data_IF_529087135718
#
_entry.id   IF_529087135718
#
_cell.length_a   1.000
_cell.length_b   1.000
_cell.length_c   1.000
_cell.angle_alpha   90.00
_cell.angle_beta   90.00
_cell.angle_gamma   90.00
#
_symmetry.space_group_name_H-M   'P 1'
#
loop_
_entity.id
_entity.type
_entity.pdbx_description
1 polymer ?
#
# COMPACT_ATOMS: atom_id res chain seq x y z
N UNK A 1 12.79 1.45 -23.72
CA UNK A 1 11.38 1.12 -23.91
C UNK A 1 11.18 2.98 -23.85
N UNK A 2 11.16 4.17 -23.84
CA UNK A 2 11.12 5.49 -23.72
C UNK A 2 10.80 5.82 -25.00
N UNK A 3 11.86 5.73 -26.07
CA UNK A 3 11.97 5.97 -27.48
C UNK A 3 11.06 5.60 -28.47
N UNK A 4 10.27 4.06 -27.74
CA UNK A 4 9.18 3.57 -28.65
C UNK A 4 7.96 4.19 -28.81
N UNK A 5 7.77 5.24 -27.73
CA UNK A 5 6.00 5.59 -27.17
C UNK A 5 6.14 6.72 -28.07
N UNK A 6 4.94 6.87 -27.93
CA UNK A 6 4.66 8.13 -29.23
C UNK A 6 5.00 9.50 -28.56
N UNK A 7 5.83 10.47 -28.92
CA UNK A 7 5.68 11.89 -28.12
C UNK A 7 4.60 12.10 -27.43
N UNK A 8 4.25 12.61 -25.82
CA UNK A 8 3.65 12.94 -24.85
C UNK A 8 3.37 14.33 -25.47
N UNK A 9 1.91 14.68 -25.63
CA UNK A 9 1.27 16.63 -26.11
C UNK A 9 1.73 17.08 -25.50
N UNK A 10 1.72 18.54 -25.27
CA UNK A 10 1.96 19.22 -24.05
C UNK A 10 0.69 19.35 -23.63
N UNK A 11 -0.09 19.32 -24.12
CA UNK A 11 -1.74 19.38 -23.31
C UNK A 11 -2.06 18.18 -23.03
N UNK A 12 -1.21 16.47 -22.38
CA UNK A 12 -1.90 16.18 -22.15
C UNK A 12 -2.03 16.30 -20.37
N UNK A 13 -3.25 15.58 -19.88
CA UNK A 13 -3.25 15.77 -18.79
C UNK A 13 -2.21 14.31 -17.67
N UNK A 14 -1.86 14.77 -16.53
CA UNK A 14 -0.90 14.31 -15.93
C UNK A 14 -1.17 12.93 -15.59
N UNK A 15 -2.70 12.87 -15.05
CA UNK A 15 -3.55 11.21 -14.52
C UNK A 15 -4.17 10.72 -16.11
N UNK A 16 -3.71 9.82 -16.13
CA UNK A 16 -4.36 9.17 -17.64
C UNK A 16 -5.54 8.27 -16.78
N UNK A 17 -6.21 8.18 -17.55
CA UNK A 17 -7.98 7.22 -17.26
C UNK A 17 -7.03 5.71 -16.44
N UNK A 18 -6.44 4.93 -17.41
CA UNK A 18 -5.58 3.64 -16.49
C UNK A 18 -5.12 4.15 -15.00
N UNK A 19 -4.05 5.12 -14.77
CA UNK A 19 -3.94 5.63 -13.33
C UNK A 19 -5.12 5.96 -12.24
N UNK A 20 -5.81 6.47 -13.15
CA UNK A 20 -6.89 7.03 -12.06
C UNK A 20 -7.68 5.57 -11.65
N UNK A 21 -8.20 4.74 -12.43
CA UNK A 21 -8.46 3.02 -11.91
C UNK A 21 -7.54 2.58 -11.05
N UNK A 22 -6.50 2.73 -11.14
CA UNK A 22 -5.56 2.05 -10.58
C UNK A 22 -5.82 2.74 -9.29
N UNK A 23 -5.94 4.49 -8.93
CA UNK A 23 -5.90 5.05 -7.45
C UNK A 23 -6.88 4.43 -6.86
N UNK A 24 -8.10 4.45 -7.46
CA UNK A 24 -9.96 4.07 -6.86
C UNK A 24 -9.57 2.65 -6.66
N UNK A 25 -9.29 1.87 -7.14
CA UNK A 25 -9.10 0.51 -6.52
C UNK A 25 -8.03 -0.16 -5.47
N UNK A 26 -6.84 0.82 -5.34
CA UNK A 26 -6.12 0.52 -4.60
C UNK A 26 -6.41 1.58 -3.35
N UNK A 27 -7.53 2.69 -3.34
CA UNK A 27 -7.99 3.45 -1.96
C UNK A 27 -9.37 2.38 -1.87
N UNK A 28 -9.96 2.11 -2.53
CA UNK A 28 -10.81 1.16 -2.29
C UNK A 28 -10.69 -0.28 -1.44
N UNK A 29 -9.72 -1.10 -2.18
CA UNK A 29 -8.83 -2.04 -1.34
C UNK A 29 -8.19 -1.68 0.70
N UNK A 30 -7.82 -0.61 0.22
CA UNK A 30 -7.05 -0.26 1.99
C UNK A 30 -8.53 0.27 2.46
N UNK A 31 -9.76 1.06 2.55
CA UNK A 31 -10.69 1.27 2.95
C UNK A 31 -11.27 0.10 3.41
N UNK A 32 -11.50 -1.15 2.37
CA UNK A 32 -12.08 -2.13 2.79
C UNK A 32 -11.55 -2.83 4.01
N UNK A 33 -9.80 -2.90 4.18
CA UNK A 33 -9.16 -3.39 4.87
C UNK A 33 -9.27 -2.64 6.48
N UNK A 34 -9.42 -1.42 6.25
CA UNK A 34 -9.36 -0.82 7.86
C UNK A 34 -10.68 -1.17 8.31
N UNK A 35 -11.87 -0.96 7.35
CA UNK A 35 -13.07 -0.84 7.96
C UNK A 35 -13.05 -2.76 8.29
N UNK A 36 -12.77 -3.60 7.72
CA UNK A 36 -12.74 -4.68 8.71
C UNK A 36 -11.72 -5.09 9.73
N UNK A 37 -10.80 -4.36 9.46
CA UNK A 37 -10.11 -4.56 10.63
C UNK A 37 -10.95 -3.31 12.15
N UNK A 38 -12.13 -2.83 11.76
CA UNK A 38 -12.77 -1.54 12.84
C UNK A 38 -13.53 -2.47 13.05
N UNK A 39 -14.44 -3.52 12.01
CA UNK A 39 -15.64 -3.99 12.53
C UNK A 39 -15.53 -5.43 13.08
N UNK A 40 -14.42 -6.10 12.67
CA UNK A 40 -14.61 -7.15 12.74
C UNK A 40 -13.38 -7.77 13.85
N UNK A 41 -12.50 -6.52 14.07
CA UNK A 41 -10.90 -6.50 15.12
C UNK A 41 -10.50 -7.78 14.65
N UNK A 42 -9.93 -7.89 13.44
CA UNK A 42 -9.11 -8.86 12.96
C UNK A 42 -7.62 -9.55 13.75
N UNK A 43 -7.01 -8.38 13.97
CA UNK A 43 -5.78 -8.50 14.98
C UNK A 43 -5.89 -9.06 16.45
N UNK A 44 -7.01 -8.68 16.76
CA UNK A 44 -7.88 -8.87 18.56
C UNK A 44 -6.93 -8.39 19.00
N UNK A 45 -7.46 -6.57 18.58
CA UNK A 45 -6.12 -5.71 19.52
C UNK A 45 -7.30 -5.11 20.47
N UNK A 46 -7.22 -4.79 21.60
CA UNK A 46 -7.98 -4.09 22.80
C UNK A 46 -8.66 -3.29 22.30
N UNK A 47 -9.58 -2.51 23.18
CA UNK A 47 -10.64 -0.87 22.71
C UNK A 47 -9.64 -0.15 22.55
N UNK A 48 -8.29 0.27 23.67
CA UNK A 48 -7.67 1.09 23.83
C UNK A 48 -6.31 1.14 22.19
N UNK A 49 -5.69 0.19 22.03
CA UNK A 49 -5.10 -0.41 21.08
C UNK A 49 -5.84 -0.02 19.43
N UNK A 50 -7.18 -0.42 19.50
CA UNK A 50 -7.63 -0.38 18.12
C UNK A 50 -7.51 0.76 16.92
N UNK A 51 -7.31 2.23 18.08
CA UNK A 51 -7.21 3.24 17.24
C UNK A 51 -5.86 2.98 16.62
N UNK A 52 -4.96 2.74 17.46
CA UNK A 52 -3.17 2.70 17.18
C UNK A 52 -2.95 1.61 15.90
N UNK A 53 -3.66 0.68 16.19
CA UNK A 53 -3.78 -0.36 15.35
C UNK A 53 -4.24 0.05 13.72
N UNK A 54 -6.03 0.50 13.81
CA UNK A 54 -6.14 0.99 12.41
C UNK A 54 -5.32 2.00 11.73
N UNK A 55 -4.34 3.31 12.78
CA UNK A 55 -3.69 3.88 12.02
C UNK A 55 -2.27 3.16 11.38
N UNK A 56 -1.76 2.43 12.10
CA UNK A 56 -1.22 1.60 11.73
C UNK A 56 -1.13 0.58 10.77
N UNK A 57 -2.12 0.00 10.36
CA UNK A 57 -2.44 -0.98 9.36
C UNK A 57 -2.40 0.24 8.26
N UNK A 58 -3.30 1.31 8.37
CA UNK A 58 -3.27 2.79 7.08
C UNK A 58 -1.94 2.55 6.54
N UNK A 59 -1.07 3.06 7.51
CA UNK A 59 0.24 3.64 7.40
C UNK A 59 1.25 2.47 6.44
N UNK A 60 1.08 1.05 6.97
CA UNK A 60 1.67 0.11 6.41
C UNK A 60 1.10 -0.36 4.84
N UNK A 61 0.06 -0.15 4.90
CA UNK A 61 -0.83 -0.46 3.50
C UNK A 61 -0.94 0.35 2.50
N UNK A 62 -0.20 1.59 3.23
CA UNK A 62 0.21 3.01 2.18
C UNK A 62 1.52 2.60 1.58
N UNK A 63 2.68 2.02 2.43
CA UNK A 63 3.93 2.26 1.98
C UNK A 63 3.76 0.45 0.92
N UNK A 64 2.69 -0.33 1.27
CA UNK A 64 3.35 -1.12 0.55
C UNK A 64 2.46 -1.09 -0.82
N UNK A 65 1.03 -0.06 -0.87
CA UNK A 65 0.91 0.72 -1.85
C UNK A 65 2.07 0.58 -2.75
N UNK A 66 2.95 1.59 -2.08
CA UNK A 66 4.07 2.71 -2.44
C UNK A 66 5.08 1.67 -3.47
N UNK A 67 5.00 0.60 -3.04
CA UNK A 67 5.64 -0.43 -3.50
C UNK A 67 4.99 -0.80 -5.12
N UNK A 68 3.85 -0.72 -5.17
CA UNK A 68 3.05 -1.17 -5.95
C UNK A 68 2.96 0.18 -7.47
N UNK A 69 2.95 1.10 -6.81
CA UNK A 69 2.52 2.34 -7.62
C UNK A 69 4.04 2.51 -8.42
N UNK A 70 4.89 1.69 -8.25
CA UNK A 70 6.13 2.01 -9.15
C UNK A 70 6.30 1.38 -10.42
N UNK A 71 5.61 0.31 -10.54
CA UNK A 71 5.23 0.13 -12.16
C UNK A 71 4.45 0.61 -12.61
N UNK A 72 4.34 1.26 -13.79
CA UNK A 72 3.11 2.34 -14.12
C UNK A 72 2.32 0.88 -15.40
N UNK A 73 1.56 1.26 -14.84
CA UNK A 73 -0.02 0.57 -15.81
C UNK A 73 -0.21 -0.54 -15.35
N UNK A 74 -0.54 -1.89 -15.91
CA UNK A 74 -1.07 -3.03 -15.73
C UNK A 74 0.21 -3.60 -15.45
N UNK A 75 1.97 -3.54 -15.60
CA UNK A 75 2.63 -4.01 -15.67
C UNK A 75 2.74 -5.02 -13.68
N UNK A 76 3.79 -6.19 -13.88
CA UNK A 76 3.68 -6.80 -12.89
C UNK A 76 4.39 -6.04 -11.85
N UNK A 77 4.21 -5.71 -10.33
CA UNK A 77 5.61 -5.32 -9.38
C UNK A 77 6.61 -5.68 -9.40
N UNK A 78 5.71 -7.31 -9.22
CA UNK A 78 7.18 -8.67 -8.44
C UNK A 78 8.42 -8.31 -8.91
N UNK A 79 8.36 -9.08 -10.62
CA UNK A 79 9.66 -8.90 -11.04
C UNK A 79 10.48 -8.12 -10.92
N UNK A 80 10.47 -6.74 -10.37
CA UNK A 80 11.00 -5.41 -10.44
C UNK A 80 11.45 -5.02 -9.09
N UNK A 81 10.47 -5.87 -8.20
CA UNK A 81 10.28 -5.02 -7.08
C UNK A 81 11.99 -4.97 -6.06
N UNK A 82 12.80 -5.87 -6.09
CA UNK A 82 13.83 -6.15 -5.37
C UNK A 82 15.30 -5.15 -6.90
N UNK A 83 14.99 -4.25 -7.64
CA UNK A 83 15.85 -4.21 -8.76
C UNK A 83 16.23 -2.70 -8.06
N UNK A 84 15.55 -2.19 -7.55
CA UNK A 84 15.90 -0.22 -7.32
C UNK A 84 15.93 -0.50 -5.89
N UNK A 85 17.34 -0.79 -5.43
CA UNK A 85 17.46 -0.75 -4.27
C UNK A 85 17.37 0.49 -3.25
N UNK A 86 17.20 2.17 -3.78
CA UNK A 86 17.30 2.98 -3.33
C UNK A 86 15.79 3.16 -2.85
N UNK A 87 14.82 2.76 -3.78
CA UNK A 87 13.46 2.76 -3.51
C UNK A 87 12.75 1.60 -2.18
N UNK A 88 13.39 0.60 -1.77
CA UNK A 88 13.31 -0.44 -1.12
C UNK A 88 13.97 0.25 0.63
N UNK A 89 14.97 0.80 0.39
CA UNK A 89 15.61 1.33 1.37
C UNK A 89 15.02 2.74 1.82
N UNK A 90 14.41 3.49 1.14
CA UNK A 90 13.49 4.70 1.52
C UNK A 90 12.51 4.10 2.51
N UNK A 91 11.62 3.03 1.84
CA UNK A 91 10.45 2.57 2.14
C UNK A 91 10.58 1.96 3.23
N UNK A 92 11.53 1.10 3.56
CA UNK A 92 12.65 0.46 4.96
C UNK A 92 12.60 1.36 6.37
N UNK A 93 13.47 2.42 5.84
CA UNK A 93 13.51 3.61 6.65
C UNK A 93 11.86 4.18 7.47
N UNK A 94 10.95 4.31 6.07
CA UNK A 94 10.13 4.86 6.38
C UNK A 94 9.06 3.89 7.29
N UNK A 95 8.98 2.96 7.02
CA UNK A 95 8.61 1.67 7.99
C UNK A 95 9.21 1.91 9.46
N UNK A 96 10.08 2.18 9.59
CA UNK A 96 11.07 2.18 10.61
C UNK A 96 10.67 3.09 11.44
N UNK A 97 10.68 4.04 10.71
CA UNK A 97 10.28 5.43 11.46
C UNK A 97 8.66 5.47 12.00
N UNK A 98 8.02 4.78 11.02
CA UNK A 98 6.50 5.07 11.47
C UNK A 98 6.24 4.11 12.57
N UNK A 99 7.38 3.21 13.13
CA UNK A 99 7.28 2.16 14.56
C UNK A 99 7.55 2.88 15.18
N UNK A 100 8.30 3.91 15.24
CA UNK A 100 9.55 4.33 16.47
C UNK A 100 8.58 5.28 16.53
N UNK A 101 8.31 6.56 15.66
CA UNK A 101 6.75 7.68 15.82
C UNK A 101 5.82 6.96 16.54
N UNK A 102 5.32 5.99 16.16
CA UNK A 102 4.05 5.58 17.19
C UNK A 102 4.10 4.94 18.69
N UNK A 103 5.56 4.57 18.94
CA UNK A 103 5.65 4.25 20.23
C UNK A 103 6.65 5.68 21.13
N UNK A 104 7.13 6.20 20.14
CA UNK A 104 7.82 7.83 21.26
C UNK A 104 7.00 8.73 21.52
N UNK A 105 6.27 8.97 20.36
CA UNK A 105 5.52 10.01 19.81
C UNK A 105 4.10 9.97 20.13
N UNK A 106 3.81 8.99 21.17
CA UNK A 106 2.11 8.46 21.76
C UNK A 106 1.68 9.11 22.25
N UNK A 107 1.90 10.54 23.06
CA UNK A 107 1.01 11.57 23.25
C UNK A 107 0.62 12.37 22.08
N UNK A 108 1.78 12.93 21.26
CA UNK A 108 1.33 13.81 19.42
C UNK A 108 0.15 12.73 18.67
N UNK A 109 -0.04 11.31 18.74
CA UNK A 109 -0.35 11.01 17.90
C UNK A 109 -1.98 9.82 18.34
N UNK A 110 -2.10 10.13 19.84
CA UNK A 110 -2.95 9.62 20.62
C UNK A 110 -3.09 8.28 20.75
N UNK A 111 -1.96 7.51 20.07
CA UNK A 111 -1.54 6.16 20.15
C UNK A 111 -0.96 5.78 21.50
N UNK A 112 -1.26 4.32 21.14
CA UNK A 112 -0.98 3.33 22.34
C UNK A 112 0.27 2.31 22.10
N UNK A 113 1.59 2.58 22.88
CA UNK A 113 2.46 1.25 22.89
C UNK A 113 2.33 -0.16 22.20
N UNK A 114 2.33 -0.60 21.10
CA UNK A 114 1.73 -2.19 20.38
C UNK A 114 2.88 -2.55 20.89
N UNK A 115 2.30 -4.05 21.44
CA UNK A 115 3.30 -5.27 21.41
C UNK A 115 3.75 -5.90 19.85
N UNK A 116 5.16 -6.18 20.50
CA UNK A 116 6.06 -6.54 19.11
C UNK A 116 5.51 -7.55 17.98
N UNK A 117 4.39 -8.19 18.84
CA UNK A 117 3.53 -9.68 18.19
C UNK A 117 2.19 -8.73 17.75
N UNK A 118 2.04 -7.77 17.85
CA UNK A 118 1.21 -7.06 17.09
C UNK A 118 1.61 -5.83 16.04
N UNK A 119 2.68 -5.02 15.82
CA UNK A 119 3.53 -4.96 14.88
C UNK A 119 3.77 -6.14 14.02
N UNK A 120 4.14 -7.53 14.10
CA UNK A 120 4.27 -8.64 12.83
C UNK A 120 2.85 -8.86 12.01
N UNK A 121 1.76 -8.74 12.97
CA UNK A 121 0.41 -9.31 12.92
C UNK A 121 0.02 -7.75 11.44
N UNK A 122 -0.19 -6.80 12.07
CA UNK A 122 -0.31 -5.24 11.26
C UNK A 122 0.52 -5.28 10.12
N UNK A 123 2.18 -5.69 9.61
CA UNK A 123 2.83 -5.93 8.63
C UNK A 123 2.16 -7.18 7.94
N UNK A 124 2.41 -8.09 8.55
CA UNK A 124 1.49 -9.52 7.97
C UNK A 124 0.08 -8.89 7.09
N UNK A 125 -0.56 -8.67 7.76
CA UNK A 125 -1.95 -8.05 7.32
C UNK A 125 -1.91 -7.07 5.82
N UNK A 126 -0.93 -6.17 6.01
CA UNK A 126 -0.80 -4.97 5.38
C UNK A 126 -0.18 -5.37 3.50
N UNK A 127 0.75 -6.75 4.27
CA UNK A 127 1.52 -7.03 3.30
C UNK A 127 0.29 -7.70 1.70
N UNK A 128 -0.81 -8.14 2.50
CA UNK A 128 -1.84 -8.96 1.59
C UNK A 128 -2.24 -7.96 0.61
N UNK A 129 -1.81 -6.30 0.81
CA UNK A 129 -2.29 -5.24 -0.59
C UNK A 129 -1.33 -5.28 -1.52
N UNK A 130 -0.17 -6.39 -1.03
CA UNK A 130 0.38 -6.43 -2.53
C UNK A 130 0.40 -7.63 -3.33
N UNK A 131 -0.30 -8.57 -2.78
CA UNK A 131 -0.86 -10.14 -3.12
C UNK A 131 -2.34 -9.53 -4.22
N UNK A 132 -3.05 -8.82 -3.48
CA UNK A 132 -4.36 -8.47 -4.10
C UNK A 132 -4.05 -7.48 -5.38
N UNK A 133 -3.09 -6.64 -5.52
CA UNK A 133 -2.72 -5.63 -6.19
C UNK A 133 -2.33 -6.58 -7.51
N UNK A 134 -1.90 -7.40 -6.88
CA UNK A 134 -1.20 -8.23 -8.04
C UNK A 134 -1.84 -9.17 -8.67
N UNK A 135 -2.69 -9.59 -8.05
CA UNK A 135 -4.47 -10.09 -8.49
C UNK A 135 -4.90 -9.34 -9.46
N UNK A 136 -5.15 -8.20 -9.27
CA UNK A 136 -6.20 -6.80 -9.83
C UNK A 136 -5.39 -6.92 -10.66
N UNK A 137 -4.27 -6.38 -11.34
CA UNK A 137 -3.40 -6.07 -12.15
C UNK A 137 -3.46 -7.53 -13.23
N UNK A 138 -3.62 -8.68 -12.88
CA UNK A 138 -3.51 -10.19 -13.55
C UNK A 138 -4.37 -10.29 -14.31
N UNK A 139 -5.69 -9.76 -13.17
CA UNK A 139 -7.34 -9.95 -14.38
C UNK A 139 -7.63 -8.57 -14.87
N UNK A 140 -6.75 -7.62 -14.80
CA UNK A 140 -6.89 -6.21 -15.66
C UNK A 140 -6.46 -6.90 -17.25
N UNK A 141 -4.94 -7.20 -16.95
CA UNK A 141 -4.05 -8.07 -18.15
C UNK A 141 -5.10 -9.03 -18.78
N UNK A 142 -5.63 -10.02 -18.34
CA UNK A 142 -6.41 -11.02 -19.45
C UNK A 142 -7.59 -10.48 -20.08
N UNK A 143 -8.59 -9.56 -19.25
CA UNK A 143 -9.19 -8.54 -19.97
C UNK A 143 -9.24 -8.17 -20.69
N UNK A 144 -7.83 -7.22 -20.60
CA UNK A 144 -7.56 -6.69 -21.91
C UNK A 144 -7.12 -7.17 -22.87
N UNK A 145 -6.80 -8.71 -22.94
CA UNK A 145 -6.26 -9.93 -23.84
C UNK A 145 -7.49 -10.56 -24.75
N UNK A 146 -8.70 -10.46 -24.30
CA UNK A 146 -9.80 -10.96 -24.39
C UNK A 146 -10.45 -10.23 -25.33
N UNK A 147 -10.75 -8.54 -25.05
CA UNK A 147 -11.37 -7.10 -25.46
C UNK A 147 -10.36 -6.86 -26.52
#
# INVERSE_FOLDING_TARGET
>A
YVLNRKPIKRNSGIIARSMLVNIIINASIIIILIYLQSRFNILNATEIEQGTVVFSVFAFSVLFNALNCREFGVRSAIPNLFKNKLALEVIAITGILQVLFTQIFNKFFNSVPLTTFMWIKIILLSSTILIVNEIVKYLLRIVKKII
#
